data_IF_331229637882
#
_entry.id   IF_331229637882
#
_cell.length_a   1.000
_cell.length_b   1.000
_cell.length_c   1.000
_cell.angle_alpha   90.00
_cell.angle_beta   90.00
_cell.angle_gamma   90.00
#
_symmetry.space_group_name_H-M   'P 1'
#
loop_
_entity.id
_entity.type
_entity.pdbx_description
1 polymer ?
#
# COMPACT_ATOMS: atom_id res chain seq x y z
N UNK A 1 -0.03 25.08 12.63
CA UNK A 1 -1.00 25.28 12.95
C UNK A 1 -2.22 24.13 13.31
N UNK A 2 -1.60 24.07 14.39
CA UNK A 2 -2.74 22.73 15.38
C UNK A 2 -4.05 23.19 16.13
N UNK A 3 -3.94 24.33 15.78
CA UNK A 3 -5.65 25.21 16.32
C UNK A 3 -6.88 24.99 15.34
N UNK A 4 -6.54 24.96 13.97
CA UNK A 4 -7.33 25.24 13.04
C UNK A 4 -8.01 23.24 12.80
N UNK A 5 -7.72 22.31 13.06
CA UNK A 5 -7.84 20.99 13.15
C UNK A 5 -9.23 20.82 13.94
N UNK A 6 -9.54 20.87 14.72
CA UNK A 6 -10.35 20.54 15.26
C UNK A 6 -11.54 21.37 14.84
N UNK A 7 -11.71 22.61 14.43
CA UNK A 7 -12.86 23.35 13.86
C UNK A 7 -13.08 22.72 12.53
N UNK A 8 -12.48 22.49 12.16
CA UNK A 8 -12.78 22.14 10.41
C UNK A 8 -12.87 20.82 10.86
N UNK A 9 -12.63 19.55 11.76
CA UNK A 9 -12.79 18.22 11.83
C UNK A 9 -14.64 18.17 12.26
N UNK A 10 -15.08 19.47 13.18
CA UNK A 10 -16.17 19.65 13.76
C UNK A 10 -16.74 20.16 12.52
N UNK A 11 -16.48 21.04 12.22
CA UNK A 11 -17.66 21.32 10.60
C UNK A 11 -17.96 20.03 9.74
N UNK A 12 -16.83 19.27 9.38
CA UNK A 12 -16.61 18.15 8.78
C UNK A 12 -17.92 17.13 8.90
N UNK A 13 -17.82 17.14 10.22
CA UNK A 13 -18.65 15.91 11.36
C UNK A 13 -20.10 16.46 11.34
N UNK A 14 -20.49 17.73 11.07
CA UNK A 14 -21.92 18.02 11.17
C UNK A 14 -22.42 18.35 9.35
N UNK A 15 -21.58 17.66 8.36
CA UNK A 15 -22.11 18.04 7.25
C UNK A 15 -23.04 16.23 7.13
N UNK A 16 -24.03 16.33 6.27
CA UNK A 16 -24.55 15.64 5.93
C UNK A 16 -24.41 14.79 4.47
N UNK A 17 -24.06 13.46 4.34
CA UNK A 17 -24.15 12.90 3.23
C UNK A 17 -24.45 13.64 1.81
N UNK A 18 -25.57 14.35 1.81
CA UNK A 18 -26.62 15.25 1.59
C UNK A 18 -26.09 15.91 0.78
N UNK A 19 -25.47 17.08 1.79
CA UNK A 19 -24.81 18.11 1.00
C UNK A 19 -23.93 18.49 0.25
N UNK A 20 -22.97 16.64 -0.15
CA UNK A 20 -21.76 16.83 -1.11
C UNK A 20 -22.79 17.16 -2.61
N UNK A 21 -22.42 17.61 -3.40
CA UNK A 21 -22.68 17.57 -4.66
C UNK A 21 -22.17 16.12 -5.31
N UNK A 22 -22.65 15.39 -6.32
CA UNK A 22 -22.13 15.07 -7.37
C UNK A 22 -21.66 15.29 -8.31
N UNK A 23 -20.34 15.74 -8.64
CA UNK A 23 -20.30 16.43 -10.09
C UNK A 23 -20.38 14.87 -11.36
N UNK A 24 -19.86 15.87 -12.44
CA UNK A 24 -19.83 14.83 -13.34
C UNK A 24 -18.80 13.82 -13.25
N UNK A 25 -18.57 13.17 -13.95
CA UNK A 25 -17.46 12.04 -14.15
C UNK A 25 -16.27 12.42 -14.93
N UNK A 26 -16.80 13.09 -15.70
CA UNK A 26 -15.76 13.55 -16.48
C UNK A 26 -15.00 15.36 -15.92
N UNK A 27 -15.73 15.80 -14.98
CA UNK A 27 -14.76 16.98 -14.11
C UNK A 27 -13.38 16.59 -14.03
N UNK A 28 -12.81 17.43 -13.95
CA UNK A 28 -11.17 17.35 -13.18
C UNK A 28 -11.38 17.13 -11.93
N UNK A 29 -10.59 15.95 -11.32
CA UNK A 29 -10.44 15.56 -10.06
C UNK A 29 -9.33 15.87 -9.31
N UNK A 30 -8.22 15.51 -9.94
CA UNK A 30 -6.43 15.85 -9.74
C UNK A 30 -5.70 16.03 -10.84
N UNK A 31 -4.98 17.36 -10.47
CA UNK A 31 -3.84 17.39 -11.26
C UNK A 31 -2.66 16.48 -10.35
N UNK A 32 -2.22 15.38 -11.38
CA UNK A 32 -0.81 14.99 -10.62
C UNK A 32 0.34 15.59 -11.42
N UNK A 33 1.87 15.70 -10.65
CA UNK A 33 2.84 16.33 -11.23
C UNK A 33 3.54 15.07 -11.73
N UNK A 34 4.15 14.92 -12.67
CA UNK A 34 5.30 13.71 -12.84
C UNK A 34 6.61 14.48 -13.44
N UNK A 35 7.44 13.72 -12.85
CA UNK A 35 8.76 14.34 -12.67
C UNK A 35 9.46 14.25 -14.75
N UNK A 36 9.07 14.67 -15.74
CA UNK A 36 8.82 14.19 -16.91
C UNK A 36 10.03 13.75 -17.51
N UNK A 37 10.89 13.05 -18.43
CA UNK A 37 11.93 13.06 -18.75
C UNK A 37 12.98 14.32 -19.50
N UNK A 38 11.67 15.51 -19.65
CA UNK A 38 12.36 16.91 -19.67
C UNK A 38 12.39 17.39 -18.37
N UNK A 39 12.88 18.77 -18.60
CA UNK A 39 13.58 19.35 -17.34
C UNK A 39 12.41 20.42 -16.22
N UNK A 40 11.14 20.19 -17.02
CA UNK A 40 9.78 20.74 -16.50
C UNK A 40 8.94 20.05 -16.18
N UNK A 41 8.21 19.64 -15.14
CA UNK A 41 7.39 19.15 -14.65
C UNK A 41 6.10 19.32 -15.17
N UNK A 42 5.57 17.83 -15.58
CA UNK A 42 3.76 17.74 -16.23
C UNK A 42 3.07 17.73 -15.50
N UNK A 43 2.05 18.17 -15.13
CA UNK A 43 0.92 18.54 -14.87
C UNK A 43 -0.44 17.11 -15.20
N UNK A 44 -0.63 15.74 -15.33
CA UNK A 44 -1.37 15.35 -15.76
C UNK A 44 -2.91 15.33 -14.74
N UNK A 45 -3.76 15.85 -15.92
CA UNK A 45 -5.03 15.93 -15.81
C UNK A 45 -5.78 14.74 -15.15
N UNK A 46 -6.57 14.69 -14.19
CA UNK A 46 -7.17 12.68 -13.91
C UNK A 46 -8.68 13.35 -13.79
N UNK A 47 -9.72 12.66 -14.37
CA UNK A 47 -11.00 12.97 -14.28
C UNK A 47 -11.31 11.94 -13.25
N UNK A 48 -12.58 12.19 -12.33
CA UNK A 48 -13.54 11.49 -11.51
C UNK A 48 -13.59 9.97 -12.43
N UNK A 49 -13.81 9.91 -13.40
CA UNK A 49 -13.60 8.70 -13.81
C UNK A 49 -12.25 7.73 -14.07
N UNK A 50 -11.55 8.71 -14.17
CA UNK A 50 -9.84 8.24 -14.28
C UNK A 50 -10.04 7.27 -13.35
N UNK A 51 -10.15 7.69 -12.09
CA UNK A 51 -9.83 7.16 -10.89
C UNK A 51 -10.91 6.30 -10.29
N UNK A 52 -12.11 6.50 -10.56
CA UNK A 52 -13.35 5.38 -10.05
C UNK A 52 -13.35 4.34 -10.98
N UNK A 53 -12.89 3.99 -12.52
CA UNK A 53 -12.28 3.20 -12.95
C UNK A 53 -11.00 2.23 -12.38
N UNK A 54 -10.27 2.60 -11.92
CA UNK A 54 -8.96 1.57 -11.25
C UNK A 54 -9.77 1.43 -10.11
N UNK A 55 -10.65 2.18 -9.39
CA UNK A 55 -11.06 1.58 -7.81
C UNK A 55 -12.24 0.60 -8.27
N UNK A 56 -12.95 0.54 -9.28
CA UNK A 56 -13.67 -0.60 -9.06
C UNK A 56 -13.16 -1.79 -9.83
N UNK A 57 -12.51 -1.74 -10.48
CA UNK A 57 -11.84 -2.78 -11.17
C UNK A 57 -10.41 -3.28 -9.75
N UNK A 58 -9.85 -2.36 -8.98
CA UNK A 58 -9.44 -3.20 -8.03
C UNK A 58 -10.03 -3.43 -7.12
N UNK A 59 -11.53 -3.13 -6.72
CA UNK A 59 -12.45 -3.75 -5.24
C UNK A 59 -13.29 -5.32 -6.46
N UNK A 60 -13.39 -5.29 -7.62
CA UNK A 60 -13.28 -6.37 -8.22
C UNK A 60 -12.68 -7.36 -7.96
N UNK A 61 -10.78 -7.35 -8.46
CA UNK A 61 -10.29 -8.27 -8.44
C UNK A 61 -9.64 -8.62 -7.23
N UNK A 62 -9.39 -7.28 -6.07
CA UNK A 62 -8.95 -8.60 -4.99
C UNK A 62 -10.21 -6.82 -4.06
N UNK A 63 -11.47 -7.86 -3.73
CA UNK A 63 -11.85 -7.27 -2.83
C UNK A 63 -11.80 -6.96 -1.42
N UNK A 64 -12.06 -6.14 -0.75
CA UNK A 64 -12.02 -5.79 0.73
C UNK A 64 -13.59 -5.25 1.31
N UNK A 65 -13.31 -5.48 2.52
CA UNK A 65 -14.32 -5.52 3.16
C UNK A 65 -13.93 -4.57 4.29
N UNK A 66 -15.40 -4.35 5.12
CA UNK A 66 -15.30 -3.97 6.71
C UNK A 66 -14.77 -4.82 7.46
N UNK A 67 -13.53 -3.92 8.65
CA UNK A 67 -12.91 -4.81 9.12
C UNK A 67 -11.31 -5.50 8.58
N UNK A 68 -11.13 -5.06 7.20
CA UNK A 68 -9.76 -5.59 6.70
C UNK A 68 -9.19 -4.36 6.90
N UNK A 69 -7.85 -4.90 7.09
CA UNK A 69 -6.58 -3.61 7.40
C UNK A 69 -5.45 -3.68 6.10
N UNK A 70 -5.21 -1.69 5.88
CA UNK A 70 -4.26 -2.18 4.86
C UNK A 70 -3.09 -0.94 5.88
N UNK A 71 -1.81 -1.22 5.15
CA UNK A 71 -0.67 0.01 5.78
C UNK A 71 -0.62 0.75 4.44
N UNK A 72 -1.12 1.66 4.52
CA UNK A 72 -0.47 2.66 3.67
C UNK A 72 1.40 3.32 4.07
N UNK A 73 2.15 3.06 3.41
CA UNK A 73 3.73 3.51 3.25
C UNK A 73 4.01 4.15 1.91
N UNK A 74 3.08 4.41 0.56
CA UNK A 74 3.63 5.04 -0.68
C UNK A 74 3.40 6.62 -0.42
N UNK A 75 4.26 7.84 -1.06
CA UNK A 75 3.83 8.62 -1.19
C UNK A 75 2.14 9.33 -1.31
N UNK A 76 1.72 9.78 -0.55
CA UNK A 76 0.47 9.90 -0.97
C UNK A 76 -0.03 11.12 -2.48
N UNK A 77 1.46 11.84 -2.15
CA UNK A 77 1.38 12.59 -3.86
C UNK A 77 1.72 12.08 -5.29
N UNK A 78 1.86 10.53 -5.19
CA UNK A 78 1.77 9.66 -6.07
C UNK A 78 0.73 8.79 -6.12
N UNK A 79 -0.36 9.12 -7.82
CA UNK A 79 -1.73 7.92 -7.64
C UNK A 79 -1.38 6.73 -7.70
N UNK A 80 -0.52 6.39 -7.15
CA UNK A 80 -0.56 4.84 -7.68
C UNK A 80 -0.61 4.80 -5.40
N UNK A 81 -0.11 5.68 -4.75
CA UNK A 81 -0.35 5.68 -3.36
C UNK A 81 -1.84 6.15 -2.90
N UNK A 82 -2.30 7.25 -3.36
CA UNK A 82 -3.42 7.90 -3.39
C UNK A 82 -4.86 6.79 -4.04
N UNK A 83 -4.56 6.38 -5.15
CA UNK A 83 -5.84 5.68 -5.07
C UNK A 83 -5.99 4.25 -4.78
N UNK A 84 -4.62 3.16 -4.37
CA UNK A 84 -4.52 2.21 -3.82
C UNK A 84 -4.24 1.24 -2.23
N UNK A 85 -3.85 2.68 -1.83
CA UNK A 85 -3.59 3.09 -0.25
C UNK A 85 -4.51 3.82 0.24
N UNK A 86 -5.42 4.76 0.07
CA UNK A 86 -6.01 5.52 0.05
C UNK A 86 -7.76 5.41 0.02
N UNK A 87 -7.75 5.41 -1.33
CA UNK A 87 -9.29 5.66 -2.39
C UNK A 87 -9.62 4.06 -2.17
N UNK A 88 -9.32 3.06 -2.92
CA UNK A 88 -9.76 1.84 -2.84
C UNK A 88 -9.72 1.00 -1.59
N UNK A 89 -9.39 1.12 -0.21
CA UNK A 89 -9.45 0.60 1.07
C UNK A 89 -10.66 1.62 1.26
N UNK A 90 -10.84 2.57 1.73
CA UNK A 90 -11.82 3.01 1.44
C UNK A 90 -13.47 3.07 0.99
N UNK A 91 -12.92 2.67 -0.20
CA UNK A 91 -14.37 2.70 -0.62
C UNK A 91 -15.01 1.13 -0.92
N UNK A 92 -14.22 0.14 -0.17
CA UNK A 92 -14.34 -1.19 0.31
C UNK A 92 -14.57 -1.19 2.07
N UNK A 93 -14.99 0.28 2.64
CA UNK A 93 -14.72 -0.26 4.07
C UNK A 93 -13.77 -0.46 5.32
N UNK A 94 -12.37 -0.79 4.29
CA UNK A 94 -11.29 -1.15 5.18
C UNK A 94 -10.79 -0.33 6.10
N UNK A 95 -9.86 -0.66 7.25
CA UNK A 95 -9.47 0.51 7.88
C UNK A 95 -7.62 0.71 7.65
N UNK A 96 -7.52 2.25 7.00
CA UNK A 96 -5.88 2.27 6.59
C UNK A 96 -5.13 3.02 7.96
N UNK A 97 -4.11 2.28 7.66
CA UNK A 97 -3.13 2.52 9.00
C UNK A 97 -1.82 3.40 7.68
N UNK A 98 -1.73 4.32 7.99
CA UNK A 98 -0.68 5.55 7.90
C UNK A 98 0.91 5.35 8.36
N UNK A 99 1.55 4.92 7.59
CA UNK A 99 3.40 4.12 8.61
C UNK A 99 3.55 5.72 9.33
N UNK A 100 3.37 6.62 8.86
CA UNK A 100 3.73 7.90 9.25
C UNK A 100 5.34 8.27 9.21
N UNK A 101 6.01 7.80 8.74
CA UNK A 101 7.40 7.70 8.72
C UNK A 101 8.29 6.66 7.56
N UNK A 102 9.45 7.72 7.26
CA UNK A 102 9.95 7.08 5.93
C UNK A 102 10.33 5.28 6.27
N UNK A 103 9.69 4.30 5.24
CA UNK A 103 9.98 2.95 5.29
C UNK A 103 11.00 2.29 5.29
N UNK A 104 11.66 2.33 6.52
CA UNK A 104 13.02 1.75 6.36
C UNK A 104 12.76 0.27 6.67
N UNK A 105 13.58 -0.87 6.46
CA UNK A 105 13.02 -2.26 7.08
C UNK A 105 12.93 -2.67 7.97
N UNK A 106 13.27 -1.93 9.00
CA UNK A 106 13.22 -2.09 10.44
C UNK A 106 11.85 -1.41 10.79
N UNK A 107 11.46 -0.32 10.15
CA UNK A 107 10.48 0.10 10.84
C UNK A 107 9.02 -0.16 10.15
N UNK A 108 9.08 -0.91 9.10
CA UNK A 108 8.46 -1.31 8.13
C UNK A 108 8.00 -2.80 8.46
N UNK A 109 9.07 -3.87 9.15
CA UNK A 109 9.12 -4.69 9.79
C UNK A 109 7.96 -4.79 11.07
N UNK A 110 8.17 -3.73 11.72
CA UNK A 110 7.54 -3.67 13.21
C UNK A 110 5.90 -3.45 12.46
N UNK A 111 5.91 -2.26 12.21
CA UNK A 111 4.26 -1.82 11.71
C UNK A 111 3.67 -3.24 10.96
N UNK A 112 4.56 -3.97 10.15
CA UNK A 112 3.74 -5.06 9.67
C UNK A 112 3.38 -6.19 10.82
N UNK A 113 3.87 -6.22 11.63
CA UNK A 113 4.24 -7.26 12.89
C UNK A 113 2.64 -6.84 13.78
N UNK A 114 2.66 -5.30 14.10
CA UNK A 114 2.16 -4.89 15.05
C UNK A 114 0.59 -4.79 13.85
N UNK A 115 0.85 -4.40 13.08
CA UNK A 115 -0.92 -3.80 11.94
C UNK A 115 -1.66 -5.63 11.94
N UNK A 116 -0.56 -6.70 11.18
CA UNK A 116 -0.83 -7.20 9.92
C UNK A 116 -1.89 -6.95 9.10
N UNK A 117 -1.69 -6.95 8.07
CA UNK A 117 -1.97 -5.87 7.23
C UNK A 117 -3.15 -7.09 6.18
N UNK A 118 -4.93 -6.71 6.01
CA UNK A 118 -4.99 -7.91 5.21
C UNK A 118 -4.26 -8.07 3.38
N UNK A 119 -3.92 -6.66 3.20
CA UNK A 119 -3.36 -6.40 1.94
C UNK A 119 -1.99 -5.51 2.24
N UNK A 120 -1.10 -6.13 1.67
CA UNK A 120 -0.23 -4.97 1.51
C UNK A 120 0.02 -4.51 -0.13
N UNK A 121 0.03 -3.13 -0.26
CA UNK A 121 0.46 -2.85 -1.29
C UNK A 121 1.64 -1.83 -1.77
N UNK A 122 2.26 -2.56 -2.31
CA UNK A 122 4.18 -1.99 -2.36
C UNK A 122 4.60 -1.87 -3.79
N UNK A 123 5.67 -1.54 -4.01
CA UNK A 123 6.70 -1.21 -5.52
C UNK A 123 7.39 -2.43 -5.23
N UNK A 124 8.16 -2.95 -6.48
CA UNK A 124 9.30 -4.20 -6.33
C UNK A 124 10.34 -3.41 -5.57
N UNK A 125 10.84 -2.37 -5.71
CA UNK A 125 12.19 -2.10 -5.20
C UNK A 125 12.45 -2.28 -3.09
N UNK A 126 11.01 -2.07 -2.40
CA UNK A 126 10.57 -2.01 -1.41
C UNK A 126 10.61 -3.40 -0.75
N UNK A 127 10.24 -4.57 -1.66
CA UNK A 127 10.48 -5.77 -1.93
C UNK A 127 11.31 -6.42 -1.84
N UNK A 128 11.90 -5.95 -2.65
CA UNK A 128 13.78 -6.94 -3.25
C UNK A 128 14.47 -6.52 -1.75
N UNK A 129 14.33 -5.20 -1.17
CA UNK A 129 15.13 -4.38 0.26
C UNK A 129 14.64 -5.22 1.50
N UNK A 130 13.70 -5.80 1.62
CA UNK A 130 13.16 -6.56 2.43
C UNK A 130 13.93 -8.45 2.23
N UNK A 131 13.65 -8.80 0.89
CA UNK A 131 14.19 -9.85 0.28
C UNK A 131 15.61 -9.83 0.62
N UNK A 132 16.57 -8.71 0.14
CA UNK A 132 17.91 -9.06 0.40
C UNK A 132 18.49 -8.65 2.12
N UNK A 133 17.60 -8.75 2.84
CA UNK A 133 18.05 -8.12 4.25
C UNK A 133 17.36 -9.03 4.92
N UNK A 134 16.38 -9.61 4.96
CA UNK A 134 16.07 -10.94 5.67
C UNK A 134 15.97 -12.53 5.06
N UNK A 135 15.97 -12.38 3.54
CA UNK A 135 15.96 -13.73 2.99
C UNK A 135 17.31 -13.95 2.46
N UNK A 136 17.58 -13.40 2.27
CA UNK A 136 19.31 -13.30 1.42
C UNK A 136 20.39 -14.17 2.38
N UNK A 137 20.55 -13.06 3.70
CA UNK A 137 21.31 -13.70 4.57
C UNK A 137 21.54 -15.44 4.92
N UNK A 138 20.16 -15.81 4.86
CA UNK A 138 19.58 -16.94 5.21
C UNK A 138 20.32 -17.98 4.18
N UNK A 139 20.01 -17.47 2.73
CA UNK A 139 19.66 -18.63 1.62
C UNK A 139 21.40 -18.84 1.53
N UNK A 140 22.39 -17.44 1.83
CA UNK A 140 23.76 -17.70 1.20
C UNK A 140 24.61 -18.47 2.61
N UNK A 141 24.17 -19.03 3.24
CA UNK A 141 25.23 -19.65 4.11
C UNK A 141 25.83 -20.94 3.16
N UNK A 142 26.50 -21.29 3.46
CA UNK A 142 27.58 -22.84 2.86
C UNK A 142 26.52 -23.41 3.02
N UNK A 143 25.75 -23.91 3.93
CA UNK A 143 25.17 -25.49 4.95
C UNK A 143 23.68 -25.18 3.81
N UNK A 144 22.90 -24.16 3.52
CA UNK A 144 21.98 -24.10 3.19
C UNK A 144 22.11 -24.05 1.45
N UNK A 145 23.46 -23.33 0.56
CA UNK A 145 23.46 -23.75 -0.84
C UNK A 145 23.69 -24.99 -0.74
N UNK A 146 24.24 -25.71 -0.03
CA UNK A 146 24.18 -27.37 -0.33
C UNK A 146 23.09 -27.89 -0.25
N UNK A 147 22.03 -27.75 0.67
CA UNK A 147 21.19 -27.82 1.18
C UNK A 147 20.35 -27.95 -0.49
N UNK A 148 20.55 -26.55 -0.99
CA UNK A 148 19.13 -26.34 -2.00
C UNK A 148 19.51 -26.66 -3.24
N UNK A 149 20.84 -27.70 -3.37
CA UNK A 149 21.49 -28.13 -4.52
C UNK A 149 20.53 -29.55 -4.48
N UNK A 150 19.84 -29.93 -3.88
CA UNK A 150 19.05 -31.09 -3.95
C UNK A 150 17.15 -30.52 -4.12
N UNK A 151 16.65 -31.04 -5.26
CA UNK A 151 15.18 -30.78 -5.18
C UNK A 151 14.05 -30.99 -4.41
N UNK A 152 14.12 -32.10 -3.64
CA UNK A 152 13.48 -32.64 -2.38
C UNK A 152 13.70 -31.30 -1.22
N UNK A 153 15.12 -31.15 -0.67
CA UNK A 153 15.40 -30.30 0.15
C UNK A 153 15.16 -28.72 -0.05
N UNK A 154 15.38 -28.09 -1.44
CA UNK A 154 14.80 -27.17 -1.97
C UNK A 154 13.68 -26.66 -1.66
N UNK A 155 12.95 -27.63 -2.32
CA UNK A 155 11.72 -27.48 -1.75
C UNK A 155 11.03 -27.25 -0.83
N UNK A 156 11.39 -28.26 0.70
CA UNK A 156 11.21 -27.94 2.46
C UNK A 156 11.57 -26.95 1.89
N UNK A 157 13.00 -26.49 2.06
CA UNK A 157 13.46 -24.72 2.33
C UNK A 157 12.70 -23.82 1.89
N UNK A 158 12.26 -23.75 0.65
CA UNK A 158 11.28 -22.93 0.23
C UNK A 158 10.49 -22.54 1.10
N UNK A 159 9.60 -23.12 1.30
CA UNK A 159 8.32 -23.85 2.57
C UNK A 159 8.52 -23.04 2.97
N UNK A 160 9.85 -23.50 4.50
CA UNK A 160 10.23 -22.45 5.65
C UNK A 160 10.27 -21.05 5.18
N UNK A 161 10.98 -20.32 3.88
CA UNK A 161 11.49 -19.51 3.90
C UNK A 161 9.74 -18.41 3.98
N UNK A 162 9.06 -19.13 2.35
CA UNK A 162 7.32 -18.60 2.59
C UNK A 162 6.58 -18.53 4.02
N UNK A 163 7.09 -19.62 4.37
CA UNK A 163 6.34 -19.62 6.15
C UNK A 163 6.84 -18.31 6.81
N UNK A 164 7.65 -17.73 6.80
CA UNK A 164 8.90 -17.18 7.59
C UNK A 164 8.24 -15.71 6.87
N UNK A 165 8.56 -15.29 5.87
CA UNK A 165 7.76 -14.23 4.87
C UNK A 165 6.22 -14.16 5.56
N UNK A 166 5.66 -15.09 5.25
CA UNK A 166 3.95 -15.41 5.47
C UNK A 166 4.02 -14.38 6.98
N UNK A 167 4.72 -15.29 7.92
CA UNK A 167 4.71 -14.87 9.51
C UNK A 167 4.96 -12.94 9.31
N UNK A 168 6.07 -12.62 8.36
CA UNK A 168 6.63 -11.76 8.55
C UNK A 168 5.85 -10.37 8.31
N UNK A 169 5.15 -11.06 7.13
CA UNK A 169 4.43 -9.70 6.78
C UNK A 169 3.20 -9.85 7.27
N UNK A 170 2.30 -10.56 8.18
CA UNK A 170 1.71 -10.87 9.10
C UNK A 170 -0.09 -11.75 9.06
N UNK A 171 0.81 -12.50 7.85
CA UNK A 171 0.24 -13.55 7.13
C UNK A 171 -0.86 -14.45 8.43
N UNK A 172 -1.97 -14.42 7.85
CA UNK A 172 -2.88 -15.71 8.79
C UNK A 172 -2.69 -16.75 7.64
#
# INVERSE_FOLDING_TARGET
NKKHIPEVYSEVMKMSVTDYQIGDLDDLAVINYTSGTTSSPKGVMLTSRNISSNIKFALNRIPVKEGDTLMSMLPMAHMYGMAFEFIYPLCGGAHVYFLGKTPTPTILMQALADIKPYILITVPLVMEKIFKNKVMPTLNKPAMRILTSSPGVRNLIYGKVRATLLKTFGGN
#
